data_IF_295332546447
#
_entry.id   IF_295332546447
#
_cell.length_a   1.000
_cell.length_b   1.000
_cell.length_c   1.000
_cell.angle_alpha   90.00
_cell.angle_beta   90.00
_cell.angle_gamma   90.00
#
_symmetry.space_group_name_H-M   'P 1'
#
loop_
_entity.id
_entity.type
_entity.pdbx_description
1 polymer ?
#
# COMPACT_ATOMS: atom_id res chain seq x y z
N UNK A 1 -33.06 -10.54 -12.80
CA UNK A 1 -32.90 -10.38 -11.06
C UNK A 1 -31.40 -10.65 -11.22
N UNK A 2 -31.18 -11.52 -11.89
CA UNK A 2 -29.59 -12.11 -11.79
C UNK A 2 -28.76 -11.14 -12.66
N UNK A 3 -28.77 -10.72 -13.25
CA UNK A 3 -27.60 -9.77 -14.64
C UNK A 3 -27.74 -9.04 -13.67
N UNK A 4 -28.53 -8.30 -13.14
CA UNK A 4 -28.29 -6.99 -12.03
C UNK A 4 -26.84 -6.80 -10.81
N UNK A 5 -27.60 -8.22 -10.16
CA UNK A 5 -26.38 -8.60 -9.46
C UNK A 5 -25.14 -9.09 -9.57
N UNK A 6 -25.03 -9.49 -10.65
CA UNK A 6 -23.11 -9.70 -11.63
C UNK A 6 -22.91 -8.00 -12.22
N UNK A 7 -23.79 -7.10 -12.53
CA UNK A 7 -23.33 -5.97 -12.57
C UNK A 7 -22.99 -5.23 -11.48
N UNK A 8 -23.77 -5.07 -10.41
CA UNK A 8 -23.28 -4.87 -8.72
C UNK A 8 -22.04 -5.50 -8.77
N UNK A 9 -21.25 -6.81 -8.43
CA UNK A 9 -20.36 -7.25 -7.97
C UNK A 9 -19.21 -6.68 -8.76
N UNK A 10 -19.01 -6.20 -10.32
CA UNK A 10 -17.94 -5.03 -10.53
C UNK A 10 -17.81 -3.82 -10.22
N UNK A 11 -19.13 -3.46 -10.01
CA UNK A 11 -18.71 -2.06 -9.58
C UNK A 11 -18.14 -2.22 -7.93
N UNK A 12 -18.57 -3.13 -7.35
CA UNK A 12 -17.81 -2.97 -6.26
C UNK A 12 -16.38 -3.97 -6.23
N UNK A 13 -15.42 -3.49 -6.78
CA UNK A 13 -13.96 -3.93 -6.68
C UNK A 13 -13.89 -3.42 -5.45
N UNK A 14 -13.23 -3.76 -4.56
CA UNK A 14 -12.71 -3.54 -3.46
C UNK A 14 -11.09 -3.51 -3.68
N UNK A 15 -10.18 -4.05 -5.05
CA UNK A 15 -9.36 -4.17 -4.77
C UNK A 15 -8.24 -2.60 -5.65
N UNK A 16 -8.79 -1.29 -5.49
CA UNK A 16 -8.40 -0.64 -5.24
C UNK A 16 -7.62 0.51 -3.74
N UNK A 17 -7.21 -0.20 -3.06
CA UNK A 17 -6.12 0.01 -2.11
C UNK A 17 -4.87 -0.31 -2.76
N UNK A 18 -4.14 0.90 -2.77
CA UNK A 18 -2.60 0.82 -3.02
C UNK A 18 -2.15 0.06 -2.10
N UNK A 19 -1.56 -1.00 -2.43
CA UNK A 19 -0.97 -2.10 -1.40
C UNK A 19 -0.97 -3.62 -1.47
N UNK A 20 -1.45 -4.19 -2.67
CA UNK A 20 -1.39 -5.59 -2.24
C UNK A 20 -0.72 -6.12 -3.55
N UNK A 21 0.15 -7.07 -2.86
CA UNK A 21 1.49 -7.82 -3.66
C UNK A 21 0.84 -9.00 -4.57
N UNK A 22 0.62 -8.45 -5.47
CA UNK A 22 -0.21 -9.28 -6.54
C UNK A 22 0.60 -11.02 -6.47
N UNK A 23 0.04 -11.79 -6.64
CA UNK A 23 0.88 -13.31 -7.04
C UNK A 23 1.78 -13.61 -6.17
N UNK A 24 2.14 -12.71 -5.01
CA UNK A 24 3.04 -12.99 -3.97
C UNK A 24 2.60 -13.97 -2.98
N UNK A 25 3.68 -14.17 -1.75
CA UNK A 25 4.08 -15.35 -0.29
C UNK A 25 4.45 -14.01 0.40
N UNK A 26 3.42 -14.78 1.59
CA UNK A 26 4.67 -14.25 2.87
C UNK A 26 5.83 -14.01 2.86
N UNK A 27 6.60 -13.56 3.33
CA UNK A 27 7.41 -13.18 3.52
C UNK A 27 8.22 -13.90 5.36
N UNK A 28 9.18 -14.41 5.38
CA UNK A 28 9.61 -14.98 6.51
C UNK A 28 9.74 -13.99 7.46
N UNK A 29 9.33 -14.22 9.37
CA UNK A 29 9.21 -12.41 9.51
C UNK A 29 10.88 -12.47 9.93
N UNK A 30 11.04 -10.61 9.15
CA UNK A 30 12.26 -10.18 9.74
C UNK A 30 13.50 -10.56 8.79
N UNK A 31 12.98 -11.13 7.34
CA UNK A 31 13.77 -11.47 6.78
C UNK A 31 14.40 -10.28 5.24
N UNK A 32 13.23 -9.31 5.58
CA UNK A 32 13.27 -7.75 4.84
C UNK A 32 13.82 -6.66 5.81
N UNK A 33 14.68 -6.78 6.41
CA UNK A 33 14.82 -5.83 7.96
C UNK A 33 15.05 -4.49 7.48
N UNK A 34 15.40 -4.20 5.57
CA UNK A 34 15.75 -2.66 5.12
C UNK A 34 13.62 -2.28 5.15
N UNK A 35 13.13 -3.27 4.99
CA UNK A 35 11.69 -2.83 4.69
C UNK A 35 10.62 -1.91 5.52
N UNK A 36 10.55 -0.46 4.94
CA UNK A 36 9.89 0.42 5.94
C UNK A 36 8.21 0.75 5.88
N UNK A 37 7.49 0.54 7.09
CA UNK A 37 6.53 1.00 6.32
C UNK A 37 6.23 2.31 7.10
N UNK A 38 5.81 3.80 5.93
CA UNK A 38 6.19 5.05 5.92
C UNK A 38 4.15 5.41 6.31
N UNK A 39 4.18 6.10 7.58
CA UNK A 39 2.76 6.53 8.10
C UNK A 39 3.10 7.93 7.88
N UNK A 40 1.70 8.97 7.63
CA UNK A 40 2.24 10.24 7.40
C UNK A 40 0.99 11.19 7.38
N UNK A 41 0.57 11.89 7.82
CA UNK A 41 -0.61 12.95 7.35
C UNK A 41 -0.35 14.00 6.89
N UNK A 42 -1.37 13.91 5.67
CA UNK A 42 -1.27 15.42 4.93
C UNK A 42 -3.04 15.43 5.14
N UNK A 43 -2.89 16.70 5.00
CA UNK A 43 -4.14 17.85 5.08
C UNK A 43 -5.54 17.00 6.32
N UNK A 44 -5.09 16.39 7.34
CA UNK A 44 -5.83 15.35 8.01
C UNK A 44 -5.88 14.00 7.49
N UNK A 45 -5.61 13.56 6.60
CA UNK A 45 -5.99 12.24 6.15
C UNK A 45 -4.52 11.40 6.42
N UNK A 46 -4.41 10.23 6.80
CA UNK A 46 -3.78 8.90 7.24
C UNK A 46 -3.20 8.83 6.04
N UNK A 47 -1.98 8.68 5.66
CA UNK A 47 -1.70 8.12 4.55
C UNK A 47 -0.25 7.26 4.79
N UNK A 48 -0.49 6.30 3.62
CA UNK A 48 0.82 4.88 3.98
C UNK A 48 1.40 4.69 2.80
N UNK A 49 2.62 4.83 2.94
CA UNK A 49 3.59 3.90 1.77
C UNK A 49 4.37 2.92 2.66
N UNK A 50 5.16 2.50 1.82
CA UNK A 50 6.53 1.63 1.33
C UNK A 50 7.97 2.39 1.50
N UNK A 51 9.01 1.85 2.26
CA UNK A 51 9.74 2.93 2.12
C UNK A 51 11.32 1.75 2.56
N UNK A 52 12.63 1.61 1.87
CA UNK A 52 13.72 1.19 2.34
C UNK A 52 14.22 1.93 3.47
N UNK A 53 14.89 1.19 4.22
CA UNK A 53 16.09 1.58 5.47
C UNK A 53 17.29 1.56 4.23
N UNK A 54 17.77 2.77 4.09
CA UNK A 54 19.46 3.11 3.54
C UNK A 54 20.56 3.04 4.30
N UNK A 55 20.12 4.27 5.66
CA UNK A 55 20.96 4.30 6.43
C UNK A 55 20.03 4.31 7.78
N UNK A 56 20.93 4.57 9.06
CA UNK A 56 20.55 4.13 10.45
C UNK A 56 19.38 5.06 10.85
N UNK A 57 19.05 5.99 10.15
CA UNK A 57 18.29 7.34 10.15
C UNK A 57 17.42 7.87 9.16
N UNK A 58 18.12 7.00 7.75
CA UNK A 58 17.30 7.76 6.62
C UNK A 58 16.61 6.61 5.76
N UNK A 59 15.24 6.67 5.37
CA UNK A 59 14.13 5.81 4.81
C UNK A 59 14.00 6.55 3.66
N UNK A 60 14.33 5.39 2.53
CA UNK A 60 13.96 5.84 1.00
C UNK A 60 12.66 5.55 0.66
N UNK A 61 11.61 6.55 0.03
CA UNK A 61 10.36 6.29 -0.24
C UNK A 61 10.10 7.08 -1.59
N UNK A 62 9.33 6.77 -2.38
CA UNK A 62 8.34 7.71 -3.60
C UNK A 62 8.60 8.81 -3.60
N UNK A 63 9.01 9.99 -4.13
CA UNK A 63 8.20 11.08 -4.02
C UNK A 63 7.08 11.67 -3.60
N UNK A 64 5.87 10.77 -4.62
CA UNK A 64 4.52 11.50 -4.94
C UNK A 64 4.13 10.92 -3.48
N UNK A 65 4.83 10.04 -2.47
CA UNK A 65 4.15 9.84 -0.91
C UNK A 65 3.92 10.97 -0.42
N UNK A 66 4.51 12.10 -0.09
CA UNK A 66 4.80 13.70 0.11
C UNK A 66 3.88 14.73 -0.80
N UNK A 67 4.14 14.51 -1.79
CA UNK A 67 3.82 15.59 -2.54
C UNK A 67 3.15 14.88 -3.72
N UNK A 68 1.50 15.02 -3.78
CA UNK A 68 0.74 14.80 -5.23
C UNK A 68 0.88 16.15 -6.01
#
# INVERSE_FOLDING_TARGET
MQTLLFLLAILVSPGAEAGEIIGGHEVKPHSRPYMAFVRYLIKEKRKNCGGVLVRQDIVLTAAHCWGR
#
